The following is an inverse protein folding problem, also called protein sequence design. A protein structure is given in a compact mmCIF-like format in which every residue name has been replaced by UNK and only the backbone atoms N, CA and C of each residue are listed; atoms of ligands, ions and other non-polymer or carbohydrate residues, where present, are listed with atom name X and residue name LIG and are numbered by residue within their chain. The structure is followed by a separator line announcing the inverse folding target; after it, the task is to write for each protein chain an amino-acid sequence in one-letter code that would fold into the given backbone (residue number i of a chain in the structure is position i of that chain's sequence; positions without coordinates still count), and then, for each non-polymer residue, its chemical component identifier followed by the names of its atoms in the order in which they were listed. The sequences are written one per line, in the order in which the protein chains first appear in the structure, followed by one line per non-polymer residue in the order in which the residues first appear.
data_IF_689858804473
#
_entry.id   IF_689858804473
#
_cell.length_a   1.000
_cell.length_b   1.000
_cell.length_c   1.000
_cell.angle_alpha   90.00
_cell.angle_beta   90.00
_cell.angle_gamma   90.00
#
_symmetry.space_group_name_H-M   'P 1'
#
loop_
_entity.id
_entity.type
_entity.pdbx_description
1 polymer ?
#
# COMPACT_ATOMS: atom_id res chain seq x y z
N UNK A 1 20.32 14.24 -0.30
CA UNK A 1 19.11 14.19 0.66
C UNK A 1 17.72 13.89 -0.29
N UNK A 2 16.91 13.35 0.22
CA UNK A 2 15.59 12.67 0.18
C UNK A 2 14.99 14.35 -0.43
N UNK A 3 14.54 14.85 -1.28
CA UNK A 3 13.14 15.68 -1.60
C UNK A 3 12.25 15.49 -1.35
N UNK A 4 11.51 15.85 -0.39
CA UNK A 4 9.77 15.96 -0.78
C UNK A 4 9.10 16.08 -1.95
N UNK A 5 8.37 15.71 -2.98
CA UNK A 5 7.79 16.52 -3.98
C UNK A 5 6.15 16.76 -3.64
N UNK A 6 5.24 17.05 -4.71
CA UNK A 6 3.92 17.78 -4.14
C UNK A 6 2.98 16.15 -4.93
N UNK A 7 2.04 15.72 -4.27
CA UNK A 7 1.36 14.74 -4.56
C UNK A 7 0.01 14.93 -5.77
N UNK A 8 0.03 14.89 -6.65
CA UNK A 8 -0.85 15.41 -7.83
C UNK A 8 -1.33 14.84 -8.81
N UNK A 9 -1.50 13.35 -8.16
CA UNK A 9 -2.06 12.13 -8.76
C UNK A 9 -3.39 11.79 -8.82
N UNK A 10 -3.73 12.58 -9.71
CA UNK A 10 -5.98 12.25 -9.88
C UNK A 10 -5.96 10.73 -9.71
N UNK A 11 -7.19 10.35 -8.55
CA UNK A 11 -7.14 8.96 -8.40
C UNK A 11 -8.91 8.93 -8.79
N UNK A 12 -9.09 7.65 -9.86
CA UNK A 12 -10.48 7.50 -10.32
C UNK A 12 -10.79 6.67 -8.60
N UNK A 13 -12.16 7.14 -8.57
CA UNK A 13 -13.44 6.33 -7.36
C UNK A 13 -13.41 4.91 -7.91
N UNK A 14 -13.44 4.22 -6.33
CA UNK A 14 -13.71 3.04 -6.59
C UNK A 14 -12.61 1.90 -6.85
N UNK A 15 -11.15 2.24 -6.96
CA UNK A 15 -10.44 1.53 -6.89
C UNK A 15 -9.52 1.12 -5.31
N UNK A 16 -9.59 -0.28 -5.14
CA UNK A 16 -9.47 -0.40 -4.20
C UNK A 16 -7.77 -0.92 -3.87
N UNK A 17 -6.86 0.26 -2.86
CA UNK A 17 -5.54 0.22 -2.52
C UNK A 17 -5.85 -0.60 -1.59
N UNK A 18 -4.00 -1.11 -1.47
CA UNK A 18 -3.72 -1.94 -0.70
C UNK A 18 -2.20 -1.14 0.26
N UNK A 19 -2.83 -0.66 1.49
CA UNK A 19 -1.64 0.32 1.99
C UNK A 19 -0.62 -0.60 3.02
N UNK A 20 0.15 0.03 3.38
CA UNK A 20 0.95 -0.40 4.59
C UNK A 20 1.33 0.67 5.71
N UNK A 21 0.96 0.67 6.54
CA UNK A 21 1.94 1.31 7.65
C UNK A 21 3.15 0.89 8.06
N UNK A 22 4.09 1.97 7.94
CA UNK A 22 5.37 1.70 8.04
C UNK A 22 5.64 2.03 9.42
N UNK A 23 5.39 2.81 10.36
CA UNK A 23 5.52 3.29 11.57
C UNK A 23 4.28 4.45 12.07
N UNK A 24 3.95 4.05 12.96
CA UNK A 24 4.32 3.19 14.57
C UNK A 24 3.63 1.87 14.08
N UNK A 25 2.57 1.61 13.43
CA UNK A 25 1.47 1.05 13.99
C UNK A 25 1.99 -0.46 13.11
N UNK A 26 2.83 -0.69 11.94
CA UNK A 26 3.66 -1.60 11.15
C UNK A 26 2.15 -2.83 10.51
N UNK A 27 1.49 -1.76 9.87
CA UNK A 27 -0.09 -2.49 9.31
C UNK A 27 -0.45 -2.92 7.85
N UNK A 28 -1.01 -4.08 7.29
CA UNK A 28 -1.41 -3.95 6.23
C UNK A 28 -2.95 -4.08 5.61
N UNK A 29 -3.31 -3.01 5.03
CA UNK A 29 -4.98 -2.69 4.85
C UNK A 29 -4.88 -2.44 3.39
N UNK A 30 -6.44 -3.03 3.33
CA UNK A 30 -7.54 -2.64 2.14
C UNK A 30 -8.46 -1.25 2.27
N UNK A 31 -8.32 -0.42 1.35
CA UNK A 31 -8.93 0.70 1.90
C UNK A 31 -9.58 1.25 0.23
N UNK A 32 -10.50 1.67 -0.03
CA UNK A 32 -11.21 2.87 -0.85
C UNK A 32 -10.61 4.00 -1.16
N UNK A 33 -9.84 4.51 0.41
CA UNK A 33 -9.36 5.66 0.08
C UNK A 33 -8.30 5.74 -0.60
N UNK A 34 -8.04 7.09 -0.97
CA UNK A 34 -6.97 7.98 -2.17
C UNK A 34 -5.53 7.56 -0.47
N UNK A 35 -4.20 8.34 -1.29
CA UNK A 35 -3.04 8.19 0.02
C UNK A 35 -3.36 9.33 1.05
N UNK A 36 -3.92 10.66 0.25
CA UNK A 36 -4.36 11.54 1.31
C UNK A 36 -5.60 11.67 2.10
N UNK A 37 -6.53 11.05 1.49
CA UNK A 37 -7.78 10.43 2.82
C UNK A 37 -7.13 9.41 3.99
N UNK A 38 -6.39 8.67 3.47
CA UNK A 38 -5.76 7.58 4.28
C UNK A 38 -5.00 7.88 5.21
N UNK A 39 -4.17 8.86 4.80
CA UNK A 39 -3.57 9.51 5.84
C UNK A 39 -3.78 10.17 7.07
N UNK A 40 -5.11 11.35 6.31
CA UNK A 40 -5.51 11.82 7.49
C UNK A 40 -6.56 11.01 7.89
N UNK A 41 -7.09 9.93 8.23
CA UNK A 41 -7.70 8.94 8.48
C UNK A 41 -7.22 8.51 9.55
N UNK A 42 -5.92 7.80 9.31
CA UNK A 42 -4.93 6.76 10.10
C UNK A 42 -4.03 8.13 11.03
N UNK A 43 -4.19 9.18 10.84
CA UNK A 43 -3.54 10.36 11.94
C UNK A 43 -4.78 11.11 12.90
N UNK A 44 -6.17 10.37 11.93
CA UNK A 44 -7.17 11.45 13.36
C UNK A 44 -7.49 10.52 14.61
N UNK A 45 -7.44 11.80 15.81
CA UNK A 45 -7.22 11.05 16.98
C UNK A 45 -8.57 10.10 17.31
N UNK A 46 -9.80 10.71 16.76
CA UNK A 46 -11.07 10.09 16.93
C UNK A 46 -11.22 8.98 16.51
N UNK A 47 -10.34 8.26 15.86
CA UNK A 47 -9.85 6.86 15.40
C UNK A 47 -9.35 5.95 16.40
N UNK A 48 -9.58 4.24 16.49
CA UNK A 48 -9.26 3.73 17.49
C UNK A 48 -8.24 3.49 17.31
N UNK A 49 -7.73 3.31 15.95
CA UNK A 49 -6.14 2.68 15.53
C UNK A 49 -5.38 4.35 14.20
N UNK A 50 -4.92 5.05 15.50
CA UNK A 50 -3.95 5.98 14.90
C UNK A 50 -2.72 6.53 15.37
N UNK A 51 -2.15 7.29 15.15
CA UNK A 51 -1.36 7.98 15.74
C UNK A 51 -0.95 9.33 15.19
N UNK A 52 -0.51 10.34 16.04
CA UNK A 52 -0.24 12.39 15.10
C UNK A 52 0.57 12.02 13.86
N UNK A 53 1.52 11.19 13.83
CA UNK A 53 2.49 10.82 12.70
C UNK A 53 2.30 10.02 12.51
N UNK A 54 2.27 9.21 11.03
CA UNK A 54 2.75 8.20 9.89
C UNK A 54 2.92 7.85 9.39
N UNK A 55 3.91 7.09 9.16
CA UNK A 55 4.71 6.91 7.50
C UNK A 55 4.07 5.54 7.30
N UNK A 56 3.55 5.85 5.71
CA UNK A 56 3.19 4.57 5.57
C UNK A 56 3.58 4.66 3.65
N UNK A 57 3.11 3.62 3.08
CA UNK A 57 3.18 3.24 1.49
C UNK A 57 2.19 2.31 0.91
N UNK A 58 2.21 2.26 -0.63
CA UNK A 58 1.19 1.60 -1.02
C UNK A 58 1.87 0.31 -2.16
N UNK A 59 1.08 -0.83 -1.61
CA UNK A 59 1.66 -2.39 -2.51
C UNK A 59 1.12 -2.07 -4.06
N UNK A 60 1.94 -2.35 -4.69
CA UNK A 60 1.34 -2.51 -6.24
C UNK A 60 1.04 -3.68 -6.16
N UNK A 61 -0.25 -3.90 -5.71
CA UNK A 61 -1.55 -5.13 -5.97
C UNK A 61 -2.46 -4.91 -6.96
N UNK A 62 -2.56 -5.71 -8.30
CA UNK A 62 -3.80 -5.89 -8.90
C UNK A 62 -4.28 -7.28 -8.23
N UNK A 63 -5.26 -6.77 -7.61
CA UNK A 63 -6.30 -7.54 -7.14
C UNK A 63 -7.17 -8.44 -7.90
N UNK A 64 -7.73 -8.16 -9.21
CA UNK A 64 -8.40 -8.35 -10.17
C UNK A 64 -7.51 -9.62 -10.97
N UNK A 65 -6.11 -9.41 -11.34
CA UNK A 65 -5.35 -10.47 -11.92
C UNK A 65 -5.56 -11.79 -10.88
N UNK A 66 -5.01 -10.88 -9.41
CA UNK A 66 -4.83 -12.13 -8.18
C UNK A 66 -5.99 -13.20 -8.15
N UNK A 67 -6.76 -12.40 -8.16
CA UNK A 67 -8.68 -13.10 -8.11
C UNK A 67 -8.55 -14.38 -9.30
N UNK A 68 -8.07 -13.83 -10.18
CA UNK A 68 -8.70 -14.23 -11.76
C UNK A 68 -7.20 -15.65 -11.53
N UNK A 69 -6.03 -15.36 -10.97
CA UNK A 69 -4.86 -16.33 -10.90
C UNK A 69 -5.61 -17.57 -9.86
N UNK A 70 -6.43 -17.47 -8.51
CA UNK A 70 -6.18 -17.97 -7.88
C UNK A 70 -7.60 -18.87 -8.02
N UNK A 71 -8.62 -18.78 -8.86
CA UNK A 71 -9.59 -19.11 -9.33
C UNK A 71 -8.49 -19.97 -10.25
N UNK A 72 -8.18 -19.78 -11.10
CA UNK A 72 -7.49 -20.78 -12.41
C UNK A 72 -6.42 -21.91 -11.45
N UNK A 73 -5.47 -21.78 -10.56
CA UNK A 73 -5.01 -22.12 -9.66
C UNK A 73 -5.38 -22.28 -7.60
N UNK A 74 -5.84 -23.19 -7.38
CA UNK A 74 -5.75 -23.22 -5.88
C UNK A 74 -4.25 -23.08 -5.15
N UNK A 75 -3.39 -23.34 -5.39
CA UNK A 75 -2.42 -23.49 -5.17
C UNK A 75 -1.67 -21.59 -4.97
N UNK A 76 -1.85 -20.89 -5.95
CA UNK A 76 -1.42 -19.10 -6.54
C UNK A 76 -0.93 -18.55 -4.97
N UNK A 77 -0.09 -18.53 -4.98
CA UNK A 77 0.69 -17.63 -3.62
C UNK A 77 -0.07 -16.30 -3.24
N UNK A 78 -0.09 -15.87 -2.16
CA UNK A 78 -0.15 -14.15 -2.16
C UNK A 78 0.87 -13.78 -2.46
N UNK A 79 0.59 -12.34 -3.11
CA UNK A 79 1.58 -11.11 -3.48
C UNK A 79 2.17 -10.45 -1.80
N UNK A 80 0.93 -10.82 -1.27
CA UNK A 80 1.64 -10.24 0.24
C UNK A 80 2.13 -11.53 1.28
N UNK A 81 3.15 -11.35 1.46
CA UNK A 81 4.25 -11.98 2.74
C UNK A 81 3.06 -12.23 3.37
N UNK A 82 3.20 -13.52 3.86
CA UNK A 82 3.02 -13.95 5.68
C UNK A 82 0.88 -13.60 5.55
N UNK A 83 0.78 -13.58 4.29
CA UNK A 83 -0.60 -13.43 4.34
C UNK A 83 -0.89 -14.93 3.23
N UNK A 84 -2.36 -15.67 4.02
CA UNK A 84 -2.31 -16.73 3.13
C UNK A 84 -3.88 -16.57 1.81
N UNK A 85 -3.34 -17.05 0.62
CA UNK A 85 -4.35 -16.36 -0.59
C UNK A 85 -5.63 -16.51 -0.45
N UNK A 86 -6.28 -18.02 0.35
CA UNK A 86 -7.32 -17.95 -0.01
C UNK A 86 -8.35 -16.83 1.23
N UNK A 87 -7.30 -16.31 2.74
CA UNK A 87 -7.51 -15.37 3.89
C UNK A 87 -7.51 -14.13 2.92
N UNK A 88 -6.94 -13.72 2.07
CA UNK A 88 -6.28 -12.58 1.22
C UNK A 88 -8.30 -12.63 0.63
N UNK A 89 -8.04 -13.37 -0.06
CA UNK A 89 -9.36 -13.54 -1.08
C UNK A 89 -10.63 -13.23 -0.94
N UNK A 90 -11.05 -14.06 0.59
CA UNK A 90 -12.20 -13.42 1.40
C UNK A 90 -12.40 -12.04 1.81
N UNK A 91 -10.67 -11.49 2.51
CA UNK A 91 -10.82 -9.96 2.86
C UNK A 91 -11.48 -9.14 1.75
N UNK A 92 -10.54 -9.35 0.62
CA UNK A 92 -11.28 -8.88 -0.27
C UNK A 92 -12.74 -8.60 -0.91
N UNK A 93 -13.07 -10.04 -1.06
CA UNK A 93 -14.67 -9.68 -1.19
C UNK A 93 -15.69 -9.59 -0.18
N UNK A 94 -15.26 -9.30 1.18
CA UNK A 94 -15.42 -8.94 2.42
C UNK A 94 -16.10 -7.25 2.34
N UNK A 95 -14.88 -6.66 1.89
CA UNK A 95 -14.72 -5.29 1.66
C UNK A 95 -15.51 -4.79 0.30
N UNK A 96 -15.43 -5.64 -0.78
CA UNK A 96 -16.29 -5.11 -1.96
C UNK A 96 -17.66 -5.12 -1.85
N UNK A 97 -18.19 -6.21 -1.06
CA UNK A 97 -19.56 -5.87 -0.41
C UNK A 97 -19.77 -5.62 0.52
N UNK A 98 -19.19 -4.69 1.13
CA UNK A 98 -19.37 -3.81 1.78
C UNK A 98 -18.97 -1.97 1.77
N UNK A 99 -19.06 -1.51 0.85
CA UNK A 99 -18.27 -0.63 0.51
C UNK A 99 -18.03 0.64 1.28
N UNK A 100 -18.99 1.09 2.08
CA UNK A 100 -19.29 1.63 3.04
C UNK A 100 -18.24 1.75 4.14
N UNK A 101 -17.78 0.38 4.23
CA UNK A 101 -16.74 0.04 5.50
C UNK A 101 -15.21 0.79 4.02
N UNK A 102 -14.98 1.75 5.18
CA UNK A 102 -13.38 2.51 4.86
C UNK A 102 -12.11 1.55 4.51
N UNK A 103 -12.35 0.93 4.97
CA UNK A 103 -10.81 -0.11 5.29
C UNK A 103 -10.77 -1.19 5.83
N UNK A 104 -10.15 -2.32 5.86
CA UNK A 104 -9.91 -3.29 5.96
C UNK A 104 -8.48 -4.34 6.44
N UNK A 105 -8.23 -4.85 8.35
CA UNK A 105 -7.01 -4.71 8.30
C UNK A 105 -6.36 -6.22 8.07
N UNK A 106 -5.31 -6.87 6.92
CA UNK A 106 -4.83 -7.49 6.27
C UNK A 106 -4.22 -8.93 6.97
N UNK A 107 -3.05 -7.35 7.66
CA UNK A 107 -1.63 -8.15 8.34
C UNK A 107 -1.38 -6.68 9.32
N UNK A 108 -1.07 -7.77 10.38
CA UNK A 108 -0.87 -6.66 11.62
C UNK A 108 0.91 -6.23 11.47
N UNK A 109 1.04 -6.72 10.77
CA UNK A 109 2.72 -6.44 10.93
C UNK A 109 3.07 -6.31 8.95
N UNK A 110 3.30 -5.22 8.77
CA UNK A 110 4.30 -4.60 7.23
C UNK A 110 5.09 -5.39 7.07
N UNK A 111 4.60 -5.83 5.52
CA UNK A 111 5.77 -6.49 4.49
C UNK A 111 7.28 -5.89 4.40
N UNK A 112 7.44 -4.48 4.58
CA UNK A 112 8.81 -3.67 4.37
C UNK A 112 9.80 -4.47 4.90
N UNK A 113 11.16 -4.43 4.01
CA UNK A 113 11.94 -5.14 4.23
C UNK A 113 12.14 -6.68 3.98
N UNK A 114 10.77 -7.31 3.41
CA UNK A 114 10.40 -8.59 3.42
C UNK A 114 9.81 -8.80 1.41
N UNK A 115 10.09 -7.45 1.13
CA UNK A 115 8.92 -7.39 -0.17
C UNK A 115 9.97 -6.26 -0.89
N UNK A 116 10.19 -6.96 -2.46
CA UNK A 116 11.01 -6.04 -3.16
C UNK A 116 10.59 -4.81 -2.96
N UNK A 117 11.73 -4.13 -3.71
CA UNK A 117 11.30 -2.27 -3.75
C UNK A 117 10.22 -2.04 -5.12
N UNK A 118 10.37 -3.22 -6.13
CA UNK A 118 9.59 -3.07 -7.26
C UNK A 118 7.65 -2.94 -7.01
N UNK A 119 7.78 -3.73 -5.70
CA UNK A 119 6.63 -3.88 -5.59
C UNK A 119 5.62 -2.89 -4.83
N UNK A 120 6.87 -1.75 -4.76
CA UNK A 120 6.12 -1.00 -4.06
C UNK A 120 5.30 0.41 -5.33
N UNK A 121 3.69 0.96 -5.38
CA UNK A 121 3.47 1.43 -6.38
C UNK A 121 4.42 2.92 -6.90
N UNK A 122 4.07 3.85 -5.52
CA UNK A 122 3.74 5.22 -5.98
C UNK A 122 5.08 6.14 -5.01
N UNK A 123 5.29 5.57 -3.89
CA UNK A 123 6.39 6.33 -2.85
C UNK A 123 6.04 6.20 -1.36
N UNK A 124 6.35 6.89 -0.56
CA UNK A 124 6.58 6.49 0.90
C UNK A 124 5.95 8.35 1.07
N UNK A 125 4.80 8.10 1.96
CA UNK A 125 3.79 9.31 2.33
C UNK A 125 4.10 9.09 4.11
N UNK A 126 4.57 10.88 4.44
CA UNK A 126 4.43 11.04 6.00
C UNK A 126 2.88 11.96 6.14
N UNK A 127 2.09 11.24 6.81
CA UNK A 127 1.18 11.91 7.44
C UNK A 127 1.29 12.52 8.76
N UNK A 128 0.20 13.77 8.78
CA UNK A 128 0.32 14.59 10.20
C UNK A 128 -1.30 15.36 9.81
N UNK A 129 -2.44 15.21 9.85
CA UNK A 129 -3.24 15.63 9.95
C UNK A 129 -3.63 15.74 8.56
N UNK A 130 -4.23 16.87 8.13
CA UNK A 130 -4.19 17.60 7.05
C UNK A 130 -2.91 17.55 5.42
N UNK A 131 -2.02 17.18 7.02
CA UNK A 131 -0.64 17.25 6.04
C UNK A 131 0.22 16.20 5.89
N UNK A 132 0.68 16.52 4.36
CA UNK A 132 1.31 15.07 3.98
C UNK A 132 2.45 15.33 2.85
N UNK A 133 3.58 15.17 3.40
CA UNK A 133 4.37 14.63 2.89
C UNK A 133 5.02 13.54 2.08
N UNK A 134 5.42 13.95 0.67
CA UNK A 134 5.83 12.73 0.03
C UNK A 134 6.78 12.48 -1.28
N UNK A 135 7.09 11.40 -0.45
CA UNK A 135 8.61 10.70 -1.33
C UNK A 135 8.23 9.68 -2.17
N UNK A 136 8.65 10.49 -3.71
CA UNK A 136 8.61 9.44 -5.19
C UNK A 136 9.29 8.48 -5.41
N UNK A 137 8.91 7.14 -5.50
CA UNK A 137 9.37 6.18 -5.77
C UNK A 137 10.36 6.12 -7.06
N UNK A 138 11.30 6.70 -7.24
CA UNK A 138 12.15 6.81 -8.94
C UNK A 138 11.42 5.49 -9.90
N UNK A 139 11.09 5.55 -11.01
CA UNK A 139 11.05 4.64 -12.12
C UNK A 139 11.43 4.11 -12.44
N UNK A 140 11.29 3.00 -12.98
CA UNK A 140 12.47 1.48 -13.70
C UNK A 140 13.27 2.64 -14.62
N UNK A 141 12.97 3.29 -15.78
CA UNK A 141 13.48 4.04 -16.65
C UNK A 141 14.71 5.15 -15.81
N UNK A 142 13.98 5.82 -14.72
CA UNK A 142 15.09 6.41 -13.76
C UNK A 142 15.81 5.92 -13.19
N UNK A 143 15.72 4.51 -12.88
CA UNK A 143 16.33 3.48 -11.95
C UNK A 143 17.50 3.17 -12.83
N UNK A 144 17.30 2.64 -13.85
CA UNK A 144 18.61 2.47 -15.25
C UNK A 144 19.45 3.22 -15.47
N UNK A 145 18.24 4.59 -15.87
CA UNK A 145 19.27 6.09 -15.83
C UNK A 145 20.52 6.33 -15.45
N UNK A 146 20.16 6.98 -14.03
CA UNK A 146 20.54 7.42 -13.15
C UNK A 146 21.12 6.29 -12.00
N UNK A 147 20.64 5.62 -11.61
CA UNK A 147 21.17 4.68 -10.56
C UNK A 147 21.14 3.09 -10.93
N UNK A 148 22.11 2.75 -11.81
CA UNK A 148 22.29 1.42 -12.07
C UNK A 148 22.88 0.62 -11.49
N UNK A 149 23.89 0.89 -10.75
CA UNK A 149 23.94 -0.02 -9.27
C UNK A 149 23.07 -0.47 -8.77
N UNK A 150 22.24 0.07 -8.32
CA UNK A 150 21.13 0.32 -7.24
C UNK A 150 19.82 -1.14 -7.95
N UNK A 151 19.67 -0.25 -9.27
CA UNK A 151 19.00 -1.31 -10.00
C UNK A 151 19.23 -2.77 -10.31
N UNK A 152 20.54 -2.82 -10.58
CA UNK A 152 20.96 -4.22 -10.74
C UNK A 152 20.87 -5.03 -9.32
N UNK A 153 21.17 -4.11 -8.14
CA UNK A 153 21.03 -5.38 -6.49
C UNK A 153 19.62 -5.31 -6.64
N UNK A 154 18.62 -4.83 -7.24
CA UNK A 154 17.02 -5.00 -7.10
C UNK A 154 16.62 -7.01 -7.43
N UNK A 155 17.60 -7.23 -8.34
CA UNK A 155 17.62 -8.75 -8.77
C UNK A 155 17.94 -9.51 -7.59
#
# INVERSE_FOLDING_TARGET
ELASAPYEKVHDPGYLRTFQELTPMRAIVLSWMTPPEFGEYITDPEQAKSAPKVLFTQIDFDIDNFLIQLEADPFHKSPIPNVHPHKLREQILEVRANPDKRLKGISLDAAFGRMAFTQLRTGFWIAHGKELLFYPIPSVDELKKNHWEWYKSLD
#
